data_IF_459941214049
#
_entry.id   IF_459941214049
#
_cell.length_a   1.000
_cell.length_b   1.000
_cell.length_c   1.000
_cell.angle_alpha   90.00
_cell.angle_beta   90.00
_cell.angle_gamma   90.00
#
_symmetry.space_group_name_H-M   'P 1'
#
loop_
_entity.id
_entity.type
_entity.pdbx_description
1 polymer ?
#
# COMPACT_ATOMS: atom_id res chain seq x y z
N UNK A 1 50.27 -19.26 -8.14
CA UNK A 1 49.40 -17.89 -8.12
C UNK A 1 47.97 -17.93 -8.39
N UNK A 2 47.28 -17.97 -7.43
CA UNK A 2 45.77 -17.55 -7.64
C UNK A 2 45.54 -16.24 -7.91
N UNK A 3 44.83 -16.26 -8.90
CA UNK A 3 44.04 -14.90 -9.50
C UNK A 3 43.28 -14.58 -8.38
N UNK A 4 43.46 -13.27 -7.80
CA UNK A 4 42.49 -12.48 -6.66
C UNK A 4 41.74 -11.81 -7.42
N UNK A 5 40.40 -11.79 -7.94
CA UNK A 5 39.30 -11.26 -8.95
C UNK A 5 38.59 -10.20 -7.72
N UNK A 6 39.50 -8.95 -8.58
CA UNK A 6 39.03 -7.30 -7.48
C UNK A 6 37.94 -7.65 -8.08
N UNK A 7 36.64 -7.39 -7.34
CA UNK A 7 35.55 -6.59 -8.08
C UNK A 7 35.93 -5.20 -8.34
N UNK A 8 35.67 -4.49 -9.69
CA UNK A 8 35.85 -3.24 -9.70
C UNK A 8 34.59 -2.24 -9.15
N UNK A 9 35.47 -1.41 -8.36
CA UNK A 9 34.84 -0.37 -7.26
C UNK A 9 33.72 0.23 -7.98
N UNK A 10 33.66 0.80 -9.08
CA UNK A 10 32.76 1.09 -10.01
C UNK A 10 31.29 0.40 -10.48
N UNK A 11 31.44 -1.42 -10.40
CA UNK A 11 30.22 -1.53 -10.33
C UNK A 11 29.50 -1.83 -9.53
N UNK A 12 30.60 -2.07 -7.98
CA UNK A 12 29.44 -1.49 -6.61
C UNK A 12 29.21 -0.22 -6.69
N UNK A 13 29.43 0.96 -7.48
CA UNK A 13 28.50 1.97 -7.41
C UNK A 13 27.54 1.78 -8.01
N UNK A 14 27.37 1.30 -9.22
CA UNK A 14 26.52 1.09 -10.38
C UNK A 14 25.08 0.77 -10.17
N UNK A 15 25.45 -0.58 -8.71
CA UNK A 15 24.70 -1.24 -8.38
C UNK A 15 23.78 -0.40 -7.20
N UNK A 16 24.37 0.27 -6.32
CA UNK A 16 24.30 0.79 -5.23
C UNK A 16 22.96 2.28 -5.70
N UNK A 17 23.40 2.62 -7.03
CA UNK A 17 22.42 3.42 -7.45
C UNK A 17 20.98 3.15 -8.12
N UNK A 18 21.26 1.89 -8.74
CA UNK A 18 20.51 1.11 -9.32
C UNK A 18 19.19 0.86 -8.23
N UNK A 19 19.93 0.33 -6.96
CA UNK A 19 18.95 -0.24 -5.76
C UNK A 19 18.26 1.11 -5.37
N UNK A 20 18.90 2.16 -4.94
CA UNK A 20 18.12 3.07 -4.58
C UNK A 20 16.91 3.69 -5.32
N UNK A 21 16.97 3.81 -6.83
CA UNK A 21 16.33 4.17 -8.09
C UNK A 21 14.52 3.10 -8.04
N UNK A 22 15.08 1.95 -6.91
CA UNK A 22 13.85 1.11 -7.06
C UNK A 22 12.86 1.16 -6.01
N UNK A 23 12.67 1.88 -4.95
CA UNK A 23 12.11 2.51 -4.42
C UNK A 23 10.51 2.69 -4.85
N UNK A 24 9.88 1.82 -5.04
CA UNK A 24 8.52 2.69 -5.75
C UNK A 24 7.89 3.11 -4.56
N UNK A 25 7.47 4.26 -4.73
CA UNK A 25 6.66 5.30 -3.99
C UNK A 25 5.21 4.27 -3.97
N UNK A 26 4.42 4.33 -3.11
CA UNK A 26 3.35 3.50 -2.43
C UNK A 26 2.61 4.49 -3.16
N UNK A 27 1.19 3.96 -4.38
CA UNK A 27 0.25 4.29 -4.95
C UNK A 27 -0.87 3.62 -4.46
N UNK A 28 -1.93 5.28 -4.01
CA UNK A 28 -3.09 5.30 -3.57
C UNK A 28 -4.46 5.86 -4.43
N UNK A 29 -5.41 5.14 -4.57
CA UNK A 29 -6.77 6.15 -4.60
C UNK A 29 -6.39 7.94 -4.06
N UNK A 30 -6.26 8.45 -4.13
CA UNK A 30 -7.14 9.95 -3.88
C UNK A 30 -8.29 10.31 -4.52
N UNK A 31 -9.17 10.60 -3.48
CA UNK A 31 -10.27 11.26 -3.56
C UNK A 31 -11.10 12.61 -2.54
N UNK A 32 -10.96 13.13 -2.75
CA UNK A 32 -10.95 14.57 -1.47
C UNK A 32 -12.55 14.84 -1.48
N UNK A 33 -13.40 14.24 -2.13
CA UNK A 33 -14.70 14.00 -2.12
C UNK A 33 -15.41 13.10 -2.51
N UNK A 34 -15.84 11.68 -2.48
CA UNK A 34 -16.26 11.29 -3.46
C UNK A 34 -18.21 11.03 -3.09
N UNK A 35 -18.69 10.33 -4.14
CA UNK A 35 -20.10 10.11 -3.44
C UNK A 35 -20.42 8.58 -3.46
N UNK A 36 -20.99 7.81 -2.83
CA UNK A 36 -21.09 6.79 -1.98
C UNK A 36 -22.50 6.29 -3.45
N UNK A 37 -23.12 6.89 -4.17
CA UNK A 37 -23.61 6.50 -5.19
C UNK A 37 -23.02 6.42 -6.47
N UNK A 38 -21.77 6.52 -6.64
CA UNK A 38 -21.62 6.62 -7.66
C UNK A 38 -19.68 5.36 -7.30
N UNK A 39 -20.27 4.73 -8.36
CA UNK A 39 -18.51 3.97 -8.49
C UNK A 39 -17.41 4.33 -8.61
N UNK A 40 -16.55 4.75 -7.36
CA UNK A 40 -15.14 4.93 -7.52
C UNK A 40 -14.73 4.57 -8.98
N UNK A 41 -14.08 5.65 -9.76
CA UNK A 41 -13.70 5.22 -11.16
C UNK A 41 -12.08 5.83 -10.95
N UNK A 42 -11.48 6.27 -9.78
CA UNK A 42 -10.24 7.21 -9.22
C UNK A 42 -9.14 6.31 -9.93
N UNK A 43 -7.75 6.75 -10.24
CA UNK A 43 -6.88 5.83 -10.59
C UNK A 43 -5.86 6.08 -9.67
N UNK A 44 -4.91 5.18 -9.73
CA UNK A 44 -3.80 5.35 -8.67
C UNK A 44 -2.52 6.53 -8.81
N UNK A 45 -2.51 7.02 -7.95
CA UNK A 45 -1.42 8.31 -7.78
C UNK A 45 -0.41 7.81 -7.15
N UNK A 46 0.59 8.35 -6.82
CA UNK A 46 2.03 8.22 -6.46
C UNK A 46 2.16 8.73 -4.98
N UNK A 47 2.21 8.62 -3.69
CA UNK A 47 1.92 9.04 -2.40
C UNK A 47 3.18 9.36 -2.50
N UNK A 48 2.70 10.81 -1.28
CA UNK A 48 4.42 11.53 -0.83
C UNK A 48 5.24 10.91 -0.25
N UNK A 49 6.76 11.14 -0.23
CA UNK A 49 7.55 10.58 0.61
C UNK A 49 7.52 10.37 1.79
N UNK A 50 7.35 9.06 2.56
CA UNK A 50 7.25 9.01 4.07
C UNK A 50 5.75 8.63 4.36
N UNK A 51 4.98 8.39 3.52
CA UNK A 51 3.84 7.42 3.11
C UNK A 51 4.12 5.82 3.54
N UNK A 52 2.91 5.48 4.57
CA UNK A 52 3.31 3.92 4.82
C UNK A 52 1.69 3.40 4.25
N UNK A 53 0.88 4.07 4.33
CA UNK A 53 -0.70 3.47 4.02
C UNK A 53 -1.68 4.05 3.00
N UNK A 54 -2.75 3.62 2.52
CA UNK A 54 -3.74 4.11 2.09
C UNK A 54 -4.98 3.93 3.22
N UNK A 55 -5.41 5.25 2.95
CA UNK A 55 -6.60 5.72 3.65
C UNK A 55 -8.20 5.49 3.27
N UNK A 56 -8.97 4.64 3.45
CA UNK A 56 -10.40 5.45 3.26
C UNK A 56 -11.47 5.61 4.34
N UNK A 57 -11.78 6.85 4.52
CA UNK A 57 -13.06 7.36 4.73
C UNK A 57 -14.74 7.17 4.55
N UNK A 58 -15.24 6.45 4.94
CA UNK A 58 -16.54 6.69 4.90
C UNK A 58 -17.50 7.17 5.53
N UNK A 59 -18.25 8.38 5.19
CA UNK A 59 -19.28 9.01 5.98
C UNK A 59 -20.59 8.43 5.47
N UNK A 60 -21.57 7.83 6.12
CA UNK A 60 -22.70 6.87 6.09
C UNK A 60 -23.80 8.38 6.21
N UNK A 61 -23.43 9.66 6.74
CA UNK A 61 -24.55 10.11 7.15
C UNK A 61 -24.89 11.02 5.99
N UNK A 62 -23.65 11.39 5.52
CA UNK A 62 -23.60 12.44 4.42
C UNK A 62 -23.24 11.84 2.58
N UNK A 63 -23.21 10.23 2.75
CA UNK A 63 -23.49 9.55 1.63
C UNK A 63 -22.01 9.76 1.00
N UNK A 64 -21.05 9.70 1.67
CA UNK A 64 -19.29 10.32 1.08
C UNK A 64 -18.46 9.69 1.72
N UNK A 65 -17.27 9.61 0.69
CA UNK A 65 -16.31 8.79 1.10
C UNK A 65 -14.81 9.95 0.66
N UNK A 66 -13.62 9.34 1.28
CA UNK A 66 -12.90 10.13 1.07
C UNK A 66 -11.16 9.25 0.93
N UNK A 67 -10.56 9.49 0.25
CA UNK A 67 -9.13 8.49 0.11
C UNK A 67 -7.99 9.32 -0.19
N UNK A 68 -6.71 9.16 0.99
CA UNK A 68 -5.73 9.67 1.09
C UNK A 68 -4.39 8.82 1.43
N UNK A 69 -3.35 9.20 0.94
CA UNK A 69 -2.27 8.58 1.42
C UNK A 69 -1.88 9.24 3.05
N UNK A 70 -1.64 8.02 3.94
CA UNK A 70 -1.44 8.47 5.08
C UNK A 70 0.48 7.89 5.37
N UNK A 71 1.04 8.75 6.26
CA UNK A 71 2.05 8.05 6.63
C UNK A 71 2.08 7.30 8.06
N UNK A 72 0.67 7.30 8.82
CA UNK A 72 0.67 7.04 9.88
C UNK A 72 0.30 5.08 9.68
N UNK A 73 1.00 4.62 10.46
CA UNK A 73 0.88 3.11 10.51
C UNK A 73 -0.72 2.66 10.86
N UNK A 74 -1.12 1.60 9.97
CA UNK A 74 -2.64 0.92 9.98
C UNK A 74 -2.41 -0.05 11.44
N UNK A 75 -1.53 0.07 12.60
CA UNK A 75 -1.33 -0.71 13.19
C UNK A 75 -2.78 -0.66 14.33
N UNK A 76 -3.16 -1.95 14.96
CA UNK A 76 -4.50 -1.74 15.60
C UNK A 76 -3.85 -3.03 16.75
N UNK A 77 -3.76 -2.39 18.04
CA UNK A 77 -3.42 -3.31 19.04
C UNK A 77 -2.49 -3.57 19.01
N UNK A 78 -1.52 -3.00 18.44
CA UNK A 78 0.34 -3.04 18.09
C UNK A 78 0.22 -4.06 17.31
N UNK A 79 -0.84 -4.66 16.16
CA UNK A 79 -0.10 -5.30 15.40
C UNK A 79 -0.18 -4.97 14.12
N UNK A 80 0.49 -5.43 13.23
CA UNK A 80 0.38 -4.74 11.62
C UNK A 80 -0.32 -5.94 11.05
N UNK A 81 -1.78 -5.16 10.16
CA UNK A 81 -2.43 -5.84 9.46
C UNK A 81 -1.96 -5.84 8.31
N UNK A 82 -2.19 -6.78 7.64
CA UNK A 82 -2.18 -7.11 6.28
C UNK A 82 -3.47 -7.57 5.54
N UNK A 83 -4.47 -6.85 6.49
CA UNK A 83 -5.86 -6.84 5.04
C UNK A 83 -6.43 -5.38 6.25
N UNK A 84 -7.16 -4.67 5.34
CA UNK A 84 -7.97 -3.14 5.39
C UNK A 84 -8.50 -3.73 6.41
N UNK A 85 -8.14 -2.88 7.75
CA UNK A 85 -8.67 -3.01 8.63
C UNK A 85 -9.63 -1.18 9.10
N UNK A 86 -10.62 -1.96 9.36
CA UNK A 86 -11.81 -0.75 9.80
C UNK A 86 -12.39 -0.69 10.55
N UNK A 87 -12.27 0.92 11.14
CA UNK A 87 -13.19 1.26 12.75
C UNK A 87 -13.70 1.95 12.06
N UNK A 88 -15.25 1.54 12.98
CA UNK A 88 -16.25 2.62 13.23
C UNK A 88 -16.14 4.06 14.12
N UNK A 89 -15.87 4.86 13.65
CA UNK A 89 -15.72 6.33 14.16
C UNK A 89 -17.18 7.41 14.27
N UNK A 90 -18.34 6.23 14.22
CA UNK A 90 -19.38 7.06 14.59
C UNK A 90 -19.22 7.78 15.34
N UNK A 91 -19.91 9.29 15.85
CA UNK A 91 -20.36 9.53 16.63
C UNK A 91 -22.11 10.43 16.95
N UNK A 92 -22.46 10.67 17.69
CA UNK A 92 -23.92 11.08 17.90
C UNK A 92 -24.55 11.77 16.81
N UNK A 93 -25.09 11.48 15.91
CA UNK A 93 -26.02 12.19 14.37
C UNK A 93 -25.18 11.33 13.85
N UNK A 94 -23.43 11.22 13.54
CA UNK A 94 -22.89 10.67 12.30
C UNK A 94 -22.20 9.49 12.12
N UNK A 95 -22.95 8.83 11.11
CA UNK A 95 -22.18 7.37 11.11
C UNK A 95 -20.89 7.18 10.04
N UNK A 96 -20.08 6.98 10.74
CA UNK A 96 -19.02 6.74 9.93
C UNK A 96 -18.01 5.91 9.83
N UNK A 97 -17.28 4.79 8.99
CA UNK A 97 -16.10 4.11 8.85
C UNK A 97 -15.03 4.50 8.28
N UNK A 98 -13.49 4.46 9.22
CA UNK A 98 -12.30 4.94 8.57
C UNK A 98 -11.62 3.38 8.68
N UNK A 99 -11.23 3.14 6.97
CA UNK A 99 -10.55 1.89 6.71
C UNK A 99 -9.10 2.18 6.73
N UNK A 100 -8.17 1.65 7.20
CA UNK A 100 -6.30 1.82 7.01
C UNK A 100 -5.71 0.71 6.24
N UNK A 101 -5.00 0.66 5.51
CA UNK A 101 -4.62 -0.79 4.07
C UNK A 101 -3.07 -0.69 3.98
N UNK A 102 -2.38 -1.61 3.85
CA UNK A 102 -0.95 -1.33 3.52
C UNK A 102 -0.79 -2.14 1.46
N UNK A 103 -0.22 -1.48 1.16
CA UNK A 103 0.68 -1.65 -0.37
C UNK A 103 -0.52 -0.89 -1.50
N UNK A 104 -0.33 -1.38 -2.41
CA UNK A 104 -0.85 -0.38 -3.82
C UNK A 104 -1.92 -0.31 -4.08
N UNK A 105 -3.04 0.57 -3.94
CA UNK A 105 -4.24 0.27 -4.61
C UNK A 105 -5.07 -0.26 -3.50
N UNK A 106 -4.82 -0.51 -2.22
CA UNK A 106 -5.82 -1.26 -1.43
C UNK A 106 -7.02 -0.53 -0.63
N UNK A 107 -6.90 0.81 -1.12
CA UNK A 107 -8.15 1.10 -0.57
C UNK A 107 -9.12 1.63 -1.58
N UNK A 108 -8.63 0.74 -2.78
CA UNK A 108 -9.51 0.86 -3.89
C UNK A 108 -11.56 0.35 -3.38
N UNK A 109 -11.76 -0.36 -2.66
CA UNK A 109 -12.80 -0.81 -2.56
C UNK A 109 -14.15 -0.55 -2.08
N UNK A 110 -15.12 -0.47 -2.34
CA UNK A 110 -16.62 -0.79 -2.11
C UNK A 110 -16.73 -1.86 -2.85
N UNK A 111 -17.54 -2.98 -1.85
CA UNK A 111 -18.15 -3.99 -1.57
C UNK A 111 -18.59 -4.58 -0.71
N UNK A 112 -19.96 -4.76 -0.12
CA UNK A 112 -20.02 -5.88 1.03
C UNK A 112 -19.75 -7.04 0.89
N UNK A 113 -18.86 -7.47 0.16
CA UNK A 113 -18.18 -9.00 0.40
C UNK A 113 -17.17 -9.42 0.34
N UNK A 114 -17.21 -9.82 1.82
CA UNK A 114 -15.68 -11.37 1.82
C UNK A 114 -15.40 -11.38 0.14
N UNK A 115 -13.87 -11.56 0.12
CA UNK A 115 -12.73 -11.80 -0.71
C UNK A 115 -12.59 -10.71 -1.52
N UNK A 116 -10.60 -10.17 -1.88
CA UNK A 116 -9.86 -11.27 -2.37
C UNK A 116 -8.68 -10.78 -1.23
N UNK A 117 -7.80 -12.16 -0.49
CA UNK A 117 -6.40 -12.09 -0.92
C UNK A 117 -5.80 -12.06 -2.29
N UNK A 118 -5.40 -10.61 -2.22
CA UNK A 118 -4.37 -10.79 -3.69
C UNK A 118 -3.84 -9.41 -3.45
N UNK A 119 -2.10 -9.78 -3.05
CA UNK A 119 -1.30 -8.45 -3.13
C UNK A 119 0.02 -8.68 -2.30
N UNK A 120 0.54 -10.07 -1.86
CA UNK A 120 1.47 -10.22 -1.41
C UNK A 120 2.26 -11.72 -1.70
N UNK A 121 1.90 -11.99 -2.90
CA UNK A 121 3.19 -14.06 -3.24
C UNK A 121 3.66 -12.97 -4.59
N UNK A 122 4.34 -12.24 -4.93
CA UNK A 122 5.21 -11.40 -5.51
C UNK A 122 6.93 -11.31 -4.51
N UNK A 123 7.48 -12.39 -3.62
CA UNK A 123 8.62 -12.29 -3.53
C UNK A 123 9.02 -13.74 -2.78
N UNK A 124 8.22 -14.64 -3.02
CA UNK A 124 9.16 -16.19 -2.64
C UNK A 124 9.13 -17.20 -4.06
N UNK A 125 9.91 -16.19 -5.17
CA UNK A 125 9.93 -17.33 -6.29
C UNK A 125 11.34 -17.17 -7.16
N UNK A 126 11.94 -16.29 -6.38
CA UNK A 126 13.57 -16.13 -7.13
C UNK A 126 14.82 -16.85 -6.11
N UNK A 127 14.33 -17.21 -4.45
CA UNK A 127 15.22 -18.39 -3.94
C UNK A 127 15.52 -19.73 -4.42
N UNK A 128 14.80 -20.33 -5.48
CA UNK A 128 15.10 -21.52 -6.13
C UNK A 128 15.32 -21.58 -7.27
N UNK A 129 16.14 -20.96 -7.85
CA UNK A 129 16.45 -20.63 -9.14
C UNK A 129 18.52 -20.45 -9.32
N UNK A 130 19.24 -20.99 -8.00
CA UNK A 130 20.48 -21.18 -8.25
C UNK A 130 21.24 -22.17 -7.24
N UNK A 131 20.14 -23.46 -7.15
CA UNK A 131 21.16 -24.51 -6.61
C UNK A 131 20.88 -25.49 -7.59
N UNK A 132 21.62 -25.48 -8.95
CA UNK A 132 21.68 -26.50 -9.70
C UNK A 132 22.50 -25.77 -10.42
N UNK A 133 24.40 -25.75 -10.89
CA UNK A 133 24.82 -26.16 -10.93
C UNK A 133 26.48 -26.49 -10.03
#
# INVERSE_FOLDING_TARGET
MSPSTIPSTHLVFLVLVLFVGAAGALQCHVVATGNLSVTDSSGLTDCPLGSLTCVKIVDFTRNTYTKQCQSLNCTMNGQTNAVANCQNTSMIGVSSVSCCCYGDGCNMAPDNSLHIIAGSIVLAAISKLSIFH
#
